data_IF_077350634236
#
_entry.id   IF_077350634236
#
_cell.length_a   1.000
_cell.length_b   1.000
_cell.length_c   1.000
_cell.angle_alpha   90.00
_cell.angle_beta   90.00
_cell.angle_gamma   90.00
#
_symmetry.space_group_name_H-M   'P 1'
#
loop_
_entity.id
_entity.type
_entity.pdbx_description
1 polymer ?
#
# COMPACT_ATOMS: atom_id res chain seq x y z
N UNK A 1 -31.09 -18.28 4.19
CA UNK A 1 -29.43 -16.88 4.55
C UNK A 1 -28.86 -17.78 5.31
N UNK A 2 -27.53 -17.51 5.41
CA UNK A 2 -26.63 -18.13 6.61
C UNK A 2 -26.08 -16.20 6.94
N UNK A 3 -26.00 -15.82 8.28
CA UNK A 3 -25.44 -15.03 9.01
C UNK A 3 -24.18 -15.80 9.82
N UNK A 4 -23.51 -14.70 9.84
CA UNK A 4 -22.00 -15.07 10.53
C UNK A 4 -21.46 -14.05 11.49
N UNK A 5 -21.62 -13.78 12.89
CA UNK A 5 -21.25 -13.09 13.81
C UNK A 5 -20.41 -13.65 15.12
N UNK A 6 -19.35 -12.96 15.92
CA UNK A 6 -19.12 -13.07 16.95
C UNK A 6 -19.75 -12.85 18.54
N UNK A 7 -20.82 -12.28 17.65
CA UNK A 7 -21.88 -12.28 19.28
C UNK A 7 -23.36 -13.14 18.68
N UNK A 8 -23.60 -13.23 19.83
CA UNK A 8 -25.35 -13.55 19.50
C UNK A 8 -26.34 -12.73 18.80
N UNK A 9 -26.96 -13.60 17.53
CA UNK A 9 -27.67 -12.62 16.68
C UNK A 9 -28.77 -11.97 17.88
N UNK A 10 -28.75 -10.86 17.48
CA UNK A 10 -30.29 -10.01 18.48
C UNK A 10 -31.47 -10.05 17.74
N UNK A 11 -31.10 -9.49 16.32
CA UNK A 11 -31.91 -9.35 14.82
C UNK A 11 -32.20 -10.24 14.29
N UNK A 12 -33.88 -10.25 13.69
CA UNK A 12 -34.23 -11.42 12.65
C UNK A 12 -33.20 -10.91 11.40
N UNK A 13 -33.19 -12.13 10.91
CA UNK A 13 -32.10 -12.63 10.03
C UNK A 13 -33.20 -11.58 8.56
N UNK A 14 -32.28 -10.64 7.83
CA UNK A 14 -32.46 -10.21 6.42
C UNK A 14 -33.04 -11.16 5.94
N UNK A 15 -34.40 -10.55 4.93
CA UNK A 15 -35.43 -11.42 4.42
C UNK A 15 -34.39 -11.57 2.97
N UNK A 16 -34.61 -11.99 2.02
CA UNK A 16 -33.89 -12.04 0.12
C UNK A 16 -34.55 -10.84 -0.40
N UNK A 17 -35.82 -10.46 0.23
CA UNK A 17 -35.98 -9.41 -0.23
C UNK A 17 -35.79 -7.86 0.00
N UNK A 18 -35.54 -7.58 1.14
CA UNK A 18 -34.52 -6.40 1.49
C UNK A 18 -33.05 -6.53 1.30
N UNK A 19 -32.51 -8.32 1.27
CA UNK A 19 -31.19 -8.05 0.72
C UNK A 19 -30.66 -7.82 -0.71
N UNK A 20 -31.86 -8.00 -1.34
CA UNK A 20 -32.06 -7.90 -2.86
C UNK A 20 -32.07 -5.97 -2.99
N UNK A 21 -33.10 -5.63 -2.54
CA UNK A 21 -33.20 -4.07 -2.65
C UNK A 21 -32.10 -3.00 -1.65
N UNK A 22 -30.99 -3.92 -1.10
CA UNK A 22 -29.97 -2.84 -0.31
C UNK A 22 -29.06 -3.26 -1.36
N UNK A 23 -28.81 -4.01 -2.13
CA UNK A 23 -27.87 -4.48 -3.69
C UNK A 23 -28.00 -3.36 -4.45
N UNK A 24 -29.39 -3.71 -4.98
CA UNK A 24 -29.87 -3.05 -5.64
C UNK A 24 -29.25 -1.41 -5.75
N UNK A 25 -29.64 -1.11 -4.52
CA UNK A 25 -29.51 0.60 -3.59
C UNK A 25 -28.11 0.83 -3.72
N UNK A 26 -27.37 -0.08 -3.22
CA UNK A 26 -25.50 0.21 -3.59
C UNK A 26 -24.98 0.10 -4.27
N UNK A 27 -25.53 -0.66 -5.33
CA UNK A 27 -25.00 -0.68 -6.81
C UNK A 27 -25.24 0.45 -8.09
N UNK A 28 -26.64 1.28 -7.39
CA UNK A 28 -27.03 2.49 -8.06
C UNK A 28 -26.10 3.19 -7.83
N UNK A 29 -26.15 3.28 -6.19
CA UNK A 29 -25.54 4.28 -5.51
C UNK A 29 -23.89 4.30 -6.04
N UNK A 30 -23.22 3.37 -6.71
CA UNK A 30 -22.48 3.28 -7.14
C UNK A 30 -21.74 3.82 -8.33
N UNK A 31 -22.70 3.24 -9.65
CA UNK A 31 -22.58 3.75 -10.50
C UNK A 31 -23.13 5.41 -11.11
N UNK A 32 -23.87 5.96 -10.34
CA UNK A 32 -24.54 7.23 -10.51
C UNK A 32 -23.41 8.04 -9.49
N UNK A 33 -22.52 7.70 -8.69
CA UNK A 33 -21.25 8.07 -7.99
C UNK A 33 -20.03 8.25 -8.34
N UNK A 34 -19.61 8.96 -8.60
CA UNK A 34 -17.92 8.76 -9.08
C UNK A 34 -17.81 9.38 -10.36
N UNK A 35 -16.92 8.44 -10.98
CA UNK A 35 -16.21 8.63 -12.47
C UNK A 35 -16.86 7.69 -12.96
N UNK A 36 -17.14 7.78 -14.62
CA UNK A 36 -17.82 6.77 -15.41
C UNK A 36 -17.07 7.24 -16.65
N UNK A 37 -16.93 6.22 -17.81
CA UNK A 37 -16.49 6.11 -19.09
C UNK A 37 -17.43 6.28 -20.11
N UNK A 38 -17.20 6.75 -21.03
CA UNK A 38 -18.36 6.59 -21.97
C UNK A 38 -17.48 6.77 -23.89
N UNK A 39 -17.17 5.89 -24.37
CA UNK A 39 -16.48 5.58 -25.30
C UNK A 39 -17.10 5.79 -26.76
N UNK A 40 -18.58 5.64 -26.49
CA UNK A 40 -19.41 5.72 -27.65
C UNK A 40 -19.45 6.99 -29.06
N UNK A 41 -19.13 7.88 -28.69
CA UNK A 41 -18.34 8.80 -29.31
C UNK A 41 -16.90 8.96 -30.10
N UNK A 42 -16.41 7.41 -29.63
CA UNK A 42 -15.19 7.01 -30.18
C UNK A 42 -15.13 6.19 -31.68
N UNK A 43 -14.07 6.72 -32.99
CA UNK A 43 -14.53 6.03 -34.28
C UNK A 43 -13.34 4.60 -33.72
N UNK A 44 -12.53 4.59 -33.26
CA UNK A 44 -11.68 3.47 -32.73
C UNK A 44 -12.84 2.09 -32.61
N UNK A 45 -12.63 0.91 -33.68
CA UNK A 45 -13.05 -0.49 -33.45
C UNK A 45 -13.37 -0.79 -31.94
N UNK A 46 -11.62 -0.74 -31.23
CA UNK A 46 -11.89 -1.47 -30.42
C UNK A 46 -12.18 -0.34 -28.58
N UNK A 47 -12.92 0.69 -29.08
CA UNK A 47 -12.99 1.82 -27.79
C UNK A 47 -14.52 0.93 -26.97
N UNK A 48 -15.66 0.28 -27.79
CA UNK A 48 -16.77 -0.53 -27.16
C UNK A 48 -15.65 -1.57 -26.48
N UNK A 49 -14.72 -2.46 -26.70
CA UNK A 49 -14.21 -3.34 -25.68
C UNK A 49 -13.64 -2.76 -24.61
N UNK A 50 -12.70 -1.56 -24.74
CA UNK A 50 -11.85 -0.76 -23.45
C UNK A 50 -12.78 -0.72 -22.99
N UNK A 51 -14.32 0.11 -23.33
CA UNK A 51 -14.97 0.33 -22.09
C UNK A 51 -15.57 -0.60 -21.37
N UNK A 52 -15.52 -1.59 -21.46
CA UNK A 52 -16.25 -3.16 -21.74
C UNK A 52 -15.75 -3.59 -20.34
N UNK A 53 -14.06 -3.57 -20.39
CA UNK A 53 -12.80 -4.24 -19.49
C UNK A 53 -13.08 -3.22 -18.83
N UNK A 54 -12.92 -1.74 -18.61
CA UNK A 54 -12.96 -0.50 -17.59
C UNK A 54 -13.97 -0.95 -16.66
N UNK A 55 -15.34 -0.64 -17.38
CA UNK A 55 -16.66 -1.31 -16.46
C UNK A 55 -16.28 -2.35 -15.63
N UNK A 56 -15.72 -3.19 -15.84
CA UNK A 56 -15.83 -5.11 -15.86
C UNK A 56 -14.81 -4.66 -14.60
N UNK A 57 -13.86 -3.78 -14.58
CA UNK A 57 -12.46 -3.90 -13.67
C UNK A 57 -13.21 -3.07 -12.41
N UNK A 58 -14.05 -1.97 -12.43
CA UNK A 58 -14.39 -1.20 -11.81
C UNK A 58 -15.47 -2.23 -10.85
N UNK A 59 -16.21 -2.96 -11.29
CA UNK A 59 -17.20 -4.07 -10.93
C UNK A 59 -16.17 -4.98 -9.73
N UNK A 60 -15.26 -5.67 -10.12
CA UNK A 60 -14.43 -6.82 -9.73
C UNK A 60 -13.71 -5.88 -8.98
N UNK A 61 -13.61 -4.41 -8.99
CA UNK A 61 -12.59 -3.85 -7.62
C UNK A 61 -13.70 -3.25 -6.37
N UNK A 62 -14.99 -3.26 -6.89
CA UNK A 62 -15.94 -2.47 -5.58
C UNK A 62 -16.07 -4.47 -5.35
N UNK A 63 -16.60 -5.66 -5.98
CA UNK A 63 -16.78 -6.52 -4.90
C UNK A 63 -15.82 -6.78 -4.41
N UNK A 64 -14.47 -7.28 -4.96
CA UNK A 64 -13.35 -8.17 -3.67
C UNK A 64 -12.52 -6.66 -3.38
N UNK A 65 -12.52 -5.47 -2.85
CA UNK A 65 -11.49 -4.68 -2.17
C UNK A 65 -12.35 -3.93 -1.48
N UNK A 66 -14.03 -3.61 -1.60
CA UNK A 66 -14.31 -2.39 -1.38
C UNK A 66 -14.95 -2.71 0.23
N UNK A 67 -14.46 -3.68 0.83
CA UNK A 67 -15.31 -4.46 2.53
C UNK A 67 -14.19 -3.26 3.09
N UNK A 68 -14.74 -3.35 4.83
CA UNK A 68 -14.48 -2.39 6.36
C UNK A 68 -12.97 -3.77 6.62
N UNK A 69 -12.36 -4.49 6.01
CA UNK A 69 -11.01 -5.49 5.99
C UNK A 69 -10.39 -5.44 4.63
N UNK A 70 -9.10 -5.04 4.52
CA UNK A 70 -8.60 -5.83 2.86
C UNK A 70 -8.48 -6.84 2.73
N UNK A 71 -8.96 -7.50 1.59
CA UNK A 71 -9.43 -8.97 1.31
C UNK A 71 -8.42 -9.58 1.06
N UNK A 72 -7.76 -10.94 0.95
CA UNK A 72 -6.76 -11.23 0.17
C UNK A 72 -6.24 -10.81 -0.64
N UNK A 73 -4.67 -11.24 -1.14
CA UNK A 73 -4.50 -10.81 -2.31
C UNK A 73 -5.17 -11.02 -3.84
N UNK A 74 -5.85 -12.06 -3.68
CA UNK A 74 -6.94 -12.77 -5.40
C UNK A 74 -8.16 -11.67 -4.59
N UNK A 75 -8.58 -10.99 -3.67
CA UNK A 75 -10.03 -10.50 -2.97
C UNK A 75 -11.17 -11.49 -3.11
N UNK A 76 -12.41 -11.79 -3.11
CA UNK A 76 -12.61 -13.14 -2.42
C UNK A 76 -12.94 -14.03 -3.66
N UNK A 77 -12.93 -14.12 -5.17
CA UNK A 77 -12.80 -14.75 -5.59
C UNK A 77 -12.36 -16.37 -5.73
N UNK A 78 -11.44 -16.36 -4.76
CA UNK A 78 -10.73 -17.74 -4.80
C UNK A 78 -9.50 -17.46 -4.00
N UNK A 79 -8.92 -18.55 -3.20
CA UNK A 79 -8.26 -18.67 -2.06
C UNK A 79 -6.66 -18.73 -2.71
N UNK A 80 -6.22 -17.44 -2.44
CA UNK A 80 -5.31 -17.50 -2.69
C UNK A 80 -3.64 -16.77 -1.76
N UNK A 81 -2.83 -17.74 -1.74
CA UNK A 81 -1.67 -17.34 -0.42
C UNK A 81 -2.45 -17.39 1.08
N UNK A 82 -2.95 -18.45 0.81
CA UNK A 82 -3.87 -18.92 2.73
C UNK A 82 -4.99 -17.83 3.46
N UNK A 83 -5.43 -16.92 2.33
CA UNK A 83 -6.88 -15.92 2.43
C UNK A 83 -5.83 -15.16 3.05
N UNK A 84 -4.50 -14.62 2.88
CA UNK A 84 -4.03 -13.75 3.66
C UNK A 84 -3.78 -11.84 3.07
N UNK A 85 -4.06 -11.05 3.82
CA UNK A 85 -4.20 -9.59 3.46
C UNK A 85 -2.59 -9.72 2.64
N UNK A 86 -2.46 -8.98 1.85
CA UNK A 86 -0.81 -8.73 1.18
C UNK A 86 -0.97 -6.99 0.74
N UNK A 87 -0.22 -6.84 1.96
CA UNK A 87 -0.12 -4.91 1.89
C UNK A 87 0.16 -4.06 0.62
N UNK A 88 1.42 -5.27 -0.35
CA UNK A 88 1.40 -4.66 -1.20
C UNK A 88 0.64 -4.62 -2.56
N UNK A 89 0.21 -5.72 -2.94
CA UNK A 89 -0.82 -5.80 -3.56
C UNK A 89 -2.39 -5.17 -3.17
N UNK A 90 -2.17 -4.56 -2.34
CA UNK A 90 -3.49 -3.88 -1.86
C UNK A 90 -3.32 -2.47 -2.56
N UNK A 91 -2.88 -1.97 -2.48
CA UNK A 91 -1.83 -0.36 -3.12
C UNK A 91 -2.74 -0.62 -4.90
N UNK A 92 -2.44 -1.90 -5.53
CA UNK A 92 -2.69 -1.75 -6.84
C UNK A 92 -4.31 -2.23 -6.91
N UNK A 93 -4.70 -2.52 -6.03
CA UNK A 93 -6.64 -2.79 -5.54
C UNK A 93 -6.85 -1.50 -5.44
N UNK A 94 -6.73 -0.92 -4.48
CA UNK A 94 -7.41 -0.05 -3.89
C UNK A 94 -7.28 1.66 -4.55
N UNK A 95 -5.90 2.02 -4.50
CA UNK A 95 -5.22 3.34 -5.47
C UNK A 95 -6.88 3.67 -6.27
N UNK A 96 -6.75 2.93 -7.26
CA UNK A 96 -8.28 3.40 -8.17
C UNK A 96 -9.26 3.75 -7.64
N UNK A 97 -9.74 3.50 -6.43
CA UNK A 97 -10.67 4.03 -6.16
C UNK A 97 -10.98 5.97 -5.99
N UNK A 98 -9.44 6.09 -5.75
CA UNK A 98 -9.45 7.62 -5.87
C UNK A 98 -9.50 8.30 -7.26
N UNK A 99 -9.08 7.63 -8.18
CA UNK A 99 -9.14 8.01 -9.67
C UNK A 99 -10.57 7.98 -10.04
N UNK A 100 -11.00 7.23 -9.46
CA UNK A 100 -12.74 6.85 -10.10
C UNK A 100 -13.79 7.70 -9.07
N UNK A 101 -12.80 8.64 -8.00
CA UNK A 101 -13.92 9.37 -7.29
C UNK A 101 -14.58 8.54 -6.20
N UNK A 102 -14.09 7.60 -5.32
CA UNK A 102 -14.77 6.55 -5.00
C UNK A 102 -13.84 6.28 -3.73
N UNK A 103 -13.43 7.24 -3.14
CA UNK A 103 -12.55 7.62 -2.10
C UNK A 103 -13.15 6.84 -0.66
N UNK A 104 -14.40 6.74 -0.50
CA UNK A 104 -14.99 6.58 0.84
C UNK A 104 -14.62 5.06 1.01
N UNK A 105 -14.58 4.35 -0.41
CA UNK A 105 -14.52 2.99 0.14
C UNK A 105 -12.88 2.36 0.12
N UNK A 106 -11.68 3.63 -0.52
CA UNK A 106 -10.69 3.29 0.55
C UNK A 106 -10.20 3.70 1.66
N UNK A 107 -10.64 4.47 2.52
CA UNK A 107 -11.13 5.33 3.64
C UNK A 107 -11.29 3.52 4.58
N UNK A 108 -12.49 2.73 3.94
CA UNK A 108 -12.70 1.57 4.64
C UNK A 108 -11.44 0.65 4.81
N UNK A 109 -10.23 0.71 3.96
CA UNK A 109 -9.08 0.08 4.12
C UNK A 109 -8.61 0.26 5.17
N UNK A 110 -8.50 1.95 5.01
CA UNK A 110 -7.45 2.64 5.72
C UNK A 110 -7.67 2.57 7.47
N UNK A 111 -8.90 2.49 7.49
CA UNK A 111 -9.57 2.39 8.86
C UNK A 111 -9.32 1.02 9.39
N UNK A 112 -9.12 0.01 8.95
CA UNK A 112 -8.51 -1.16 9.38
C UNK A 112 -6.98 -1.09 9.60
N UNK A 113 -6.27 -0.39 8.69
CA UNK A 113 -5.08 0.22 9.18
C UNK A 113 -4.70 0.68 10.22
N UNK A 114 -5.19 1.71 10.77
CA UNK A 114 -5.06 2.51 12.08
C UNK A 114 -6.20 1.83 13.08
N UNK A 115 -6.74 0.71 12.73
CA UNK A 115 -7.01 -0.59 14.15
C UNK A 115 -5.73 -1.56 14.28
N UNK A 116 -5.02 -1.84 13.44
CA UNK A 116 -3.84 -3.00 13.50
C UNK A 116 -2.64 -2.07 13.88
N UNK A 117 -2.71 -0.87 14.16
CA UNK A 117 -1.31 0.63 14.05
C UNK A 117 -1.05 -0.32 15.50
N UNK A 118 -1.10 -0.79 16.35
CA UNK A 118 -0.53 -1.09 17.56
C UNK A 118 0.11 -2.32 17.03
N UNK A 119 -0.16 -3.08 16.50
CA UNK A 119 0.64 -4.30 16.23
C UNK A 119 1.51 -3.82 15.06
N UNK A 120 1.52 -3.07 14.28
CA UNK A 120 2.62 -2.83 13.44
C UNK A 120 3.83 -2.43 14.15
N UNK A 121 3.07 -0.77 15.40
CA UNK A 121 4.12 -0.64 16.55
C UNK A 121 5.25 -2.08 17.36
N UNK A 122 4.54 -2.66 17.66
CA UNK A 122 5.27 -3.83 17.87
C UNK A 122 5.71 -4.96 17.24
N UNK A 123 5.33 -4.60 15.77
CA UNK A 123 5.99 -5.67 14.95
C UNK A 123 7.72 -4.82 14.60
N UNK A 124 7.44 -3.44 14.92
CA UNK A 124 9.21 -2.19 14.23
C UNK A 124 9.64 -3.05 15.25
N UNK A 125 9.12 -2.65 16.87
CA UNK A 125 10.15 -2.64 18.22
C UNK A 125 10.68 -3.93 18.47
N UNK A 126 9.88 -5.13 17.95
CA UNK A 126 10.37 -6.18 17.96
C UNK A 126 11.64 -6.73 17.51
N UNK A 127 11.92 -6.21 16.71
CA UNK A 127 12.76 -6.16 15.32
C UNK A 127 13.83 -4.71 15.23
N UNK A 128 13.78 -4.30 16.74
CA UNK A 128 14.67 -3.25 17.45
C UNK A 128 14.53 -1.77 16.18
N UNK A 129 13.26 -1.48 15.10
CA UNK A 129 12.99 -0.20 14.98
C UNK A 129 12.16 0.59 15.53
N UNK A 130 12.09 1.41 15.45
CA UNK A 130 11.19 2.77 15.67
C UNK A 130 9.57 2.56 14.15
N UNK A 131 8.45 3.09 15.63
CA UNK A 131 7.30 3.78 14.29
C UNK A 131 6.73 2.73 14.14
N UNK A 132 5.95 2.54 12.65
CA UNK A 132 4.96 1.34 12.68
C UNK A 132 5.70 0.29 11.26
N UNK A 133 5.96 -1.17 11.42
CA UNK A 133 6.19 -1.71 10.47
C UNK A 133 4.98 -2.46 9.89
N UNK A 134 5.05 -2.73 8.49
CA UNK A 134 3.89 -3.16 7.59
C UNK A 134 3.90 -4.82 7.18
N UNK A 135 3.76 -5.83 7.67
CA UNK A 135 4.19 -6.61 6.96
C UNK A 135 3.42 -7.14 5.41
N UNK A 136 4.20 -7.30 4.75
CA UNK A 136 3.99 -7.99 3.19
C UNK A 136 2.75 -8.61 3.53
N UNK A 137 3.11 -9.71 4.38
CA UNK A 137 1.27 -10.46 4.44
C UNK A 137 1.01 -10.89 5.87
N UNK A 138 0.12 -10.57 5.85
CA UNK A 138 -1.21 -10.47 7.38
C UNK A 138 -2.21 -11.44 7.72
N UNK A 139 -2.32 -11.29 9.02
CA UNK A 139 -4.16 -12.06 9.39
C UNK A 139 -4.66 -10.51 9.39
N UNK A 140 -5.88 -10.78 9.86
CA UNK A 140 -7.18 -10.19 10.02
C UNK A 140 -6.43 -8.70 11.17
N UNK A 141 -5.89 -9.41 12.31
CA UNK A 141 -5.07 -8.66 13.55
C UNK A 141 -3.89 -7.78 12.93
N UNK A 142 -3.43 -8.25 11.95
CA UNK A 142 -2.17 -7.53 11.23
C UNK A 142 -1.05 -8.54 12.01
N UNK A 143 -1.13 -9.42 12.45
CA UNK A 143 -0.10 -10.38 12.96
C UNK A 143 0.95 -11.08 11.46
N UNK A 144 1.97 -10.73 11.53
CA UNK A 144 2.34 -11.00 10.49
C UNK A 144 2.66 -12.88 10.05
N UNK A 145 2.47 -13.19 8.73
CA UNK A 145 2.20 -14.19 8.46
C UNK A 145 3.69 -15.08 8.29
N UNK A 146 3.88 -16.03 8.70
CA UNK A 146 4.85 -16.99 8.55
C UNK A 146 5.75 -16.87 7.16
N UNK A 147 7.42 -17.19 6.61
CA UNK A 147 7.44 -16.88 5.76
C UNK A 147 9.24 -16.52 5.61
N UNK A 148 9.72 -17.06 4.81
CA UNK A 148 11.04 -17.21 4.49
C UNK A 148 11.53 -15.71 4.30
N UNK A 149 10.80 -15.16 3.37
CA UNK A 149 11.15 -13.46 2.62
C UNK A 149 10.33 -12.52 3.13
N UNK A 150 9.49 -12.77 3.65
CA UNK A 150 8.76 -11.28 4.37
C UNK A 150 9.22 -10.83 5.13
N UNK A 151 9.69 -11.23 6.15
CA UNK A 151 10.44 -10.09 7.30
C UNK A 151 11.43 -9.71 6.51
N UNK A 152 12.03 -9.81 5.51
CA UNK A 152 12.86 -8.68 4.42
C UNK A 152 12.39 -7.66 3.56
N UNK A 153 11.13 -8.18 3.40
CA UNK A 153 10.32 -6.85 2.23
C UNK A 153 9.92 -5.82 3.14
N UNK A 154 10.68 -4.46 2.41
CA UNK A 154 9.93 -3.42 2.86
C UNK A 154 9.42 -2.32 1.63
N UNK A 155 9.81 -2.89 0.63
CA UNK A 155 8.54 -1.86 -0.60
C UNK A 155 7.39 -1.74 -0.39
N UNK A 156 6.78 -2.36 0.59
CA UNK A 156 5.03 -2.10 0.85
C UNK A 156 4.96 -0.92 1.99
N UNK A 157 5.87 -0.58 2.69
CA UNK A 157 6.03 0.47 3.36
C UNK A 157 5.15 1.83 3.56
N UNK A 158 5.79 2.36 2.07
CA UNK A 158 5.64 3.68 1.44
C UNK A 158 3.81 3.33 0.92
N UNK A 159 3.50 2.26 0.71
CA UNK A 159 2.38 2.71 0.19
C UNK A 159 0.99 2.93 1.09
N UNK A 160 0.92 2.63 2.46
CA UNK A 160 0.24 3.64 3.12
C UNK A 160 0.07 5.02 3.28
N UNK A 161 1.31 6.00 3.35
CA UNK A 161 1.60 7.08 3.01
C UNK A 161 0.67 7.34 1.88
N UNK A 162 1.19 6.79 0.58
CA UNK A 162 0.67 7.19 -0.68
C UNK A 162 -0.80 7.25 -0.64
N UNK A 163 -1.36 6.20 -0.38
CA UNK A 163 -2.46 5.78 -0.27
C UNK A 163 -3.35 6.74 0.83
N UNK A 164 -2.94 7.16 2.13
CA UNK A 164 -3.47 8.31 3.19
C UNK A 164 -3.14 9.76 2.20
N UNK A 165 -2.24 10.10 1.37
CA UNK A 165 -2.28 11.36 0.48
C UNK A 165 -3.29 11.31 -0.76
N UNK A 166 -3.58 10.27 -1.76
CA UNK A 166 -4.94 10.02 -2.16
C UNK A 166 -5.89 10.73 -1.53
N UNK A 167 -6.11 10.04 -0.23
CA UNK A 167 -7.66 10.62 0.42
C UNK A 167 -7.65 12.59 0.70
N UNK A 168 -6.21 12.64 1.14
CA UNK A 168 -5.81 14.17 1.12
C UNK A 168 -6.17 14.73 -0.25
N UNK A 169 -5.79 14.08 -1.11
CA UNK A 169 -6.12 15.23 -2.73
C UNK A 169 -7.52 15.07 -2.86
N UNK A 170 -8.40 14.07 -1.81
CA UNK A 170 -9.45 13.98 -2.58
C UNK A 170 -10.33 15.03 -1.22
N UNK A 171 -9.98 14.99 -0.38
CA UNK A 171 -10.30 16.05 0.52
C UNK A 171 -8.69 16.78 1.37
N UNK A 172 -8.85 17.75 0.68
CA UNK A 172 -7.69 18.56 1.10
C UNK A 172 -7.55 19.17 2.36
N UNK A 173 -8.15 18.86 3.33
CA UNK A 173 -8.53 19.61 4.55
C UNK A 173 -7.09 19.32 5.72
N UNK A 174 -7.55 20.22 6.70
CA UNK A 174 -6.89 19.95 7.82
C UNK A 174 -7.76 18.59 8.84
N UNK A 175 -8.42 18.38 8.88
CA UNK A 175 -9.33 17.07 9.35
C UNK A 175 -8.75 15.32 9.01
N UNK A 176 -8.94 15.85 7.71
CA UNK A 176 -7.88 14.84 6.76
C UNK A 176 -6.94 14.43 7.40
N UNK A 177 -5.51 15.62 7.68
CA UNK A 177 -4.43 14.92 7.58
C UNK A 177 -4.10 14.97 8.84
N UNK A 178 -4.92 15.24 9.74
CA UNK A 178 -5.13 15.00 11.61
C UNK A 178 -5.35 13.88 11.29
N UNK A 179 -6.72 13.26 10.73
CA UNK A 179 -7.26 11.67 10.64
C UNK A 179 -6.10 10.55 10.30
N UNK A 180 -5.39 10.81 9.71
CA UNK A 180 -4.20 9.79 9.17
C UNK A 180 -2.97 9.87 9.02
N UNK A 181 -2.52 11.02 10.21
CA UNK A 181 -1.20 11.76 10.40
C UNK A 181 -0.54 10.66 11.27
N UNK A 182 -1.03 10.03 12.08
CA UNK A 182 -0.19 8.57 12.99
C UNK A 182 -0.10 7.66 11.64
N UNK A 183 -0.85 6.67 10.81
CA UNK A 183 -0.27 6.56 9.97
C UNK A 183 0.60 6.54 8.93
N UNK A 184 0.45 7.97 8.58
CA UNK A 184 1.46 8.39 7.94
C UNK A 184 3.34 8.75 8.67
N UNK A 185 3.11 9.31 9.62
CA UNK A 185 4.44 9.59 10.38
C UNK A 185 4.91 8.18 10.97
N UNK A 186 3.97 7.60 11.82
CA UNK A 186 4.64 6.06 12.67
C UNK A 186 5.38 5.51 11.15
N UNK A 187 4.90 5.18 10.05
CA UNK A 187 5.15 4.57 8.59
C UNK A 187 7.25 4.92 8.06
N UNK A 188 6.80 6.40 8.66
CA UNK A 188 8.08 7.55 8.27
C UNK A 188 9.23 7.13 9.30
N UNK A 189 8.48 7.17 10.33
CA UNK A 189 9.65 6.75 11.78
C UNK A 189 10.09 5.27 11.44
N UNK A 190 9.40 4.18 11.25
CA UNK A 190 10.22 2.72 10.51
C UNK A 190 11.29 3.38 9.76
N UNK A 191 10.74 4.06 8.60
CA UNK A 191 11.47 4.34 7.29
C UNK A 191 12.65 4.88 7.61
N UNK A 192 12.87 5.52 8.55
CA UNK A 192 13.95 6.34 9.20
C UNK A 192 14.72 5.70 10.32
N UNK A 193 13.89 4.60 11.05
CA UNK A 193 15.05 3.88 11.69
C UNK A 193 15.39 2.74 10.65
N UNK A 194 15.27 2.06 9.88
CA UNK A 194 15.73 1.24 9.05
C UNK A 194 16.60 1.40 8.07
N UNK A 195 16.58 3.13 7.29
CA UNK A 195 17.70 3.40 6.72
C UNK A 195 18.81 4.31 7.72
N UNK A 196 20.51 3.27 7.74
CA UNK A 196 20.95 3.56 8.39
C UNK A 196 22.60 4.01 7.82
N UNK A 197 23.20 5.19 8.31
CA UNK A 197 24.90 5.71 7.52
C UNK A 197 26.31 5.03 7.93
N UNK A 198 25.86 4.72 6.63
CA UNK A 198 26.76 3.83 6.16
C UNK A 198 28.17 4.89 6.44
N UNK A 199 29.55 4.79 6.92
CA UNK A 199 30.44 5.68 7.07
C UNK A 199 31.86 5.76 6.28
N UNK A 200 31.62 4.83 5.30
CA UNK A 200 32.29 4.35 4.36
C UNK A 200 32.33 4.93 2.91
N UNK A 201 30.50 5.00 2.88
CA UNK A 201 30.28 5.46 1.57
C UNK A 201 29.67 7.16 2.07
N UNK A 202 29.82 7.32 3.52
CA UNK A 202 28.74 8.59 3.80
C UNK A 202 27.19 8.66 3.17
N UNK A 203 26.46 7.87 3.31
CA UNK A 203 25.71 7.89 2.72
C UNK A 203 24.57 7.13 3.58
N UNK A 204 23.10 7.50 3.96
CA UNK A 204 22.49 6.43 4.35
C UNK A 204 21.77 5.65 3.37
N UNK A 205 21.86 4.18 3.57
CA UNK A 205 21.54 2.89 2.72
C UNK A 205 20.62 1.94 2.92
N UNK A 206 19.88 0.95 1.96
CA UNK A 206 19.33 -0.27 2.52
C UNK A 206 19.77 -1.14 2.65
N UNK A 207 19.81 -1.82 3.78
CA UNK A 207 20.31 -3.60 3.52
C UNK A 207 21.36 -3.43 3.55
N UNK A 208 22.03 -4.73 3.48
CA UNK A 208 21.41 -5.84 4.17
C UNK A 208 21.32 -6.14 5.84
N UNK A 209 20.30 -7.03 6.13
CA UNK A 209 19.77 -7.50 5.18
C UNK A 209 18.19 -6.91 3.90
N UNK A 210 17.91 -7.49 3.14
CA UNK A 210 16.72 -6.63 2.43
C UNK A 210 16.08 -7.43 1.39
N UNK A 211 15.57 -7.54 1.22
CA UNK A 211 14.63 -8.71 -0.44
C UNK A 211 13.98 -6.91 -1.08
N UNK A 212 14.88 -7.73 -2.42
CA UNK A 212 14.17 -6.10 -3.03
C UNK A 212 12.96 -6.53 -4.35
N UNK A 213 12.30 -5.97 -4.90
CA UNK A 213 10.88 -5.94 -5.32
C UNK A 213 10.92 -7.09 -5.99
N UNK A 214 11.61 -7.68 -6.81
CA UNK A 214 11.65 -8.49 -7.68
C UNK A 214 11.64 -10.33 -7.05
N UNK A 215 12.13 -10.03 -5.65
CA UNK A 215 12.14 -11.28 -4.63
C UNK A 215 13.41 -11.92 -5.09
N UNK A 216 14.32 -12.14 -6.18
CA UNK A 216 15.46 -12.97 -6.41
C UNK A 216 16.02 -12.80 -6.33
N UNK A 217 16.61 -11.71 -5.16
CA UNK A 217 17.87 -11.79 -4.62
C UNK A 217 18.48 -12.21 -3.44
N UNK A 218 19.56 -12.59 -3.06
CA UNK A 218 19.81 -13.13 -1.47
C UNK A 218 20.03 -11.78 -0.51
N UNK A 219 19.28 -12.17 0.67
CA UNK A 219 18.29 -10.72 1.59
C UNK A 219 20.04 -10.17 2.09
N UNK A 220 21.03 -10.86 2.36
CA UNK A 220 22.22 -11.07 2.91
C UNK A 220 23.60 -10.33 2.17
N UNK A 221 22.97 -10.51 1.09
CA UNK A 221 23.53 -9.85 -0.02
C UNK A 221 23.08 -8.90 -0.69
N UNK A 222 22.14 -8.45 -0.55
CA UNK A 222 21.43 -6.78 -0.91
C UNK A 222 21.80 -5.98 -0.57
N UNK A 223 21.89 -4.25 -1.36
CA UNK A 223 22.31 -3.32 -0.51
C UNK A 223 21.42 -2.74 -2.07
N UNK A 224 21.00 -1.58 -1.15
CA UNK A 224 20.75 -0.38 -2.04
C UNK A 224 19.40 -0.97 -3.07
N UNK A 225 18.59 -1.49 -3.03
CA UNK A 225 17.65 -2.17 -4.48
C UNK A 225 17.25 -0.43 -4.86
N UNK A 226 16.88 -0.31 -6.06
CA UNK A 226 17.15 0.97 -6.64
C UNK A 226 15.54 1.46 -6.66
N UNK A 227 14.52 0.38 -6.51
CA UNK A 227 13.28 0.19 -6.21
C UNK A 227 12.73 0.92 -4.72
N UNK A 228 13.48 0.00 -3.91
CA UNK A 228 13.19 0.40 -2.17
C UNK A 228 14.14 2.15 -1.83
N UNK A 229 14.56 2.28 -2.47
CA UNK A 229 15.46 3.88 -2.47
C UNK A 229 14.64 4.75 -3.12
N UNK A 230 13.99 4.83 -4.26
CA UNK A 230 13.14 5.61 -5.09
C UNK A 230 12.26 6.26 -4.15
N UNK A 231 11.60 4.95 -3.38
CA UNK A 231 10.46 4.81 -2.85
C UNK A 231 10.47 5.30 -1.34
N UNK A 232 11.88 4.99 -0.46
CA UNK A 232 11.84 5.77 0.52
C UNK A 232 11.88 7.37 0.24
N UNK A 233 12.62 7.66 -0.34
CA UNK A 233 12.84 9.44 -0.67
C UNK A 233 11.18 9.74 -0.94
N UNK A 234 10.52 9.13 -1.75
CA UNK A 234 9.56 9.62 -2.23
C UNK A 234 8.45 9.67 -0.80
N UNK A 235 8.30 8.14 0.01
CA UNK A 235 7.66 8.17 1.60
C UNK A 235 7.72 9.50 1.97
N UNK A 236 9.33 9.53 2.34
CA UNK A 236 10.21 10.09 3.82
C UNK A 236 9.21 11.75 3.23
N UNK A 237 9.69 12.25 1.87
CA UNK A 237 9.76 13.49 1.04
C UNK A 237 7.82 13.63 1.36
N UNK A 238 6.70 13.15 1.00
CA UNK A 238 5.70 12.86 1.40
C UNK A 238 5.22 12.92 3.14
N UNK A 239 6.01 12.33 3.87
CA UNK A 239 5.62 12.65 5.14
C UNK A 239 6.09 14.06 5.61
N UNK A 240 7.12 14.55 5.20
CA UNK A 240 7.38 15.92 5.18
C UNK A 240 6.61 16.61 4.89
N UNK A 241 6.17 16.65 3.74
CA UNK A 241 5.02 17.23 3.30
C UNK A 241 3.72 17.40 4.65
N UNK A 242 3.60 16.43 4.69
CA UNK A 242 2.76 16.14 5.78
C UNK A 242 2.60 17.11 7.17
N UNK A 243 4.02 16.86 7.58
CA UNK A 243 4.29 18.00 8.40
C UNK A 243 4.04 19.00 8.73
N UNK A 244 4.42 19.62 6.86
CA UNK A 244 4.23 20.85 6.81
C UNK A 244 2.91 21.67 6.37
N UNK A 245 1.95 20.91 5.77
CA UNK A 245 0.49 21.39 5.69
C UNK A 245 0.12 21.32 7.23
N UNK A 246 0.80 20.73 8.21
CA UNK A 246 -0.21 20.43 9.71
C UNK A 246 0.89 22.10 10.45
N UNK A 247 1.46 22.20 9.71
CA UNK A 247 2.71 23.74 10.46
C UNK A 247 3.21 22.83 11.29
N UNK A 248 4.02 21.96 11.32
CA UNK A 248 5.04 21.43 12.29
C UNK A 248 6.60 21.70 12.16
N UNK A 249 6.62 22.06 11.15
CA UNK A 249 7.99 21.83 10.09
C UNK A 249 8.54 20.61 9.97
N UNK A 250 9.45 20.82 9.53
CA UNK A 250 10.47 19.38 8.97
C UNK A 250 10.54 18.84 9.82
N UNK A 251 10.95 17.08 10.33
CA UNK A 251 12.11 16.54 10.84
C UNK A 251 13.17 16.76 10.05
N UNK A 252 14.11 16.90 11.10
CA UNK A 252 15.31 17.14 10.61
C UNK A 252 16.04 15.93 10.35
N UNK A 253 15.70 14.47 10.71
CA UNK A 253 16.49 13.20 10.60
C UNK A 253 15.79 12.89 9.34
N UNK A 254 14.44 13.34 9.22
CA UNK A 254 13.94 12.41 7.80
C UNK A 254 14.74 13.22 6.72
N UNK A 255 14.92 14.66 6.89
CA UNK A 255 15.41 15.52 5.88
C UNK A 255 16.80 15.13 5.66
N UNK A 256 17.39 15.23 6.72
CA UNK A 256 18.92 14.47 6.52
C UNK A 256 19.10 13.05 5.86
N UNK A 257 18.19 12.06 5.89
CA UNK A 257 17.89 11.06 5.28
C UNK A 257 17.60 11.05 3.78
N UNK A 258 16.72 12.32 3.31
CA UNK A 258 16.33 12.28 2.33
C UNK A 258 17.48 13.00 1.68
N UNK A 259 18.07 13.87 2.13
CA UNK A 259 19.47 14.71 1.76
C UNK A 259 20.58 13.45 1.18
N UNK A 260 20.90 13.00 1.95
CA UNK A 260 22.07 11.91 2.20
C UNK A 260 21.90 10.40 1.87
N UNK A 261 20.68 10.42 1.08
CA UNK A 261 19.85 8.46 0.47
C UNK A 261 20.98 8.47 0.02
N UNK A 262 21.45 7.20 -0.31
CA UNK A 262 22.31 6.60 -1.46
C UNK A 262 21.39 6.83 -2.68
N UNK A 263 22.56 7.31 -3.78
CA UNK A 263 22.01 7.09 -5.51
C UNK A 263 21.58 5.79 -5.74
N UNK A 264 20.41 6.10 -6.69
CA UNK A 264 20.07 4.92 -7.55
C UNK A 264 21.33 4.22 -7.90
N UNK A 265 21.37 2.89 -7.85
CA UNK A 265 22.77 2.18 -8.62
C UNK A 265 23.06 2.66 -9.94
N UNK A 266 23.79 2.27 -10.77
CA UNK A 266 24.29 2.52 -12.17
C UNK A 266 25.18 1.96 -12.56
N UNK A 267 25.42 1.03 -13.36
CA UNK A 267 26.73 0.95 -14.05
C UNK A 267 26.26 1.12 -16.19
N UNK A 268 27.69 1.42 -16.69
CA UNK A 268 27.59 2.16 -18.00
C UNK A 268 26.04 2.71 -18.41
N UNK A 269 25.85 3.76 -17.91
CA UNK A 269 24.59 4.60 -18.64
C UNK A 269 23.52 3.71 -17.43
N UNK A 270 23.50 2.68 -17.34
CA UNK A 270 21.86 2.19 -17.04
C UNK A 270 21.79 2.14 -15.22
N UNK A 271 20.27 1.50 -14.92
CA UNK A 271 19.98 1.95 -14.14
C UNK A 271 20.20 0.18 -13.39
N UNK A 272 20.90 -0.08 -12.43
CA UNK A 272 20.74 -2.09 -11.72
C UNK A 272 19.62 -1.73 -11.15
N UNK A 273 19.13 -3.18 -10.58
CA UNK A 273 17.87 -3.75 -9.52
C UNK A 273 18.55 -3.12 -8.23
N UNK A 274 20.28 -3.77 -8.22
CA UNK A 274 21.19 -4.07 -6.97
C UNK A 274 22.18 -3.26 -7.06
N UNK A 275 22.57 -2.35 -6.16
CA UNK A 275 23.86 -2.12 -6.44
C UNK A 275 25.01 -2.97 -6.17
N UNK A 276 24.53 -4.63 -5.89
CA UNK A 276 25.05 -5.41 -5.68
C UNK A 276 25.46 -6.50 -6.88
N UNK A 277 24.39 -6.00 -7.57
CA UNK A 277 24.18 -7.18 -9.43
C UNK A 277 24.90 -6.28 -10.34
N UNK A 278 25.94 -5.44 -10.58
CA UNK A 278 26.40 -4.95 -11.68
C UNK A 278 26.41 -5.85 -12.94
N UNK A 279 25.93 -7.01 -13.05
CA UNK A 279 25.87 -7.62 -14.50
C UNK A 279 25.02 -7.86 -14.78
N UNK A 280 23.91 -7.51 -14.13
CA UNK A 280 22.30 -8.24 -13.91
C UNK A 280 22.03 -8.28 -15.70
N UNK A 281 22.20 -7.62 -16.75
CA UNK A 281 21.93 -7.20 -18.10
C UNK A 281 22.36 -8.08 -18.84
N UNK A 282 23.63 -8.69 -17.73
CA UNK A 282 24.47 -10.00 -19.00
C UNK A 282 23.97 -11.29 -17.99
N UNK A 283 23.50 -11.43 -16.68
CA UNK A 283 23.21 -12.87 -16.44
C UNK A 283 21.49 -13.16 -16.65
N UNK A 284 21.55 -14.46 -16.56
CA UNK A 284 20.06 -15.12 -16.52
C UNK A 284 19.10 -15.49 -15.39
N UNK A 285 19.72 -14.99 -14.10
CA UNK A 285 19.36 -14.77 -13.26
C UNK A 285 18.34 -14.06 -12.48
N UNK A 286 18.07 -13.56 -12.97
CA UNK A 286 16.80 -12.27 -12.73
C UNK A 286 15.89 -12.59 -13.22
#
# INVERSE_FOLDING_TARGET
SCQFSLTPFRDRAQSFASTTAASDSSWRHYWTQGGAIDLSGSTDPRAGELERRIVLSQYLMKVNYAGAFPPQESGLAYLTWYGKHNSEMYWWHAAQFYQWHRTALLEKGLAWYQHILPSALAEAKKKGFDGAKWPKMTGPLGRPSPGTINPFIIWNEPNLIYLCELVYRAHPDTSTLRRYSDLVFQTARFMASFAWYDTASARYILGPPIKGVSENNVENDTKNPAFELAYWYYGLSLAQRWRERLGMGKDPRWQDIIDQLAPLPMNDGKYLELETSPDMYRSRGH
#
